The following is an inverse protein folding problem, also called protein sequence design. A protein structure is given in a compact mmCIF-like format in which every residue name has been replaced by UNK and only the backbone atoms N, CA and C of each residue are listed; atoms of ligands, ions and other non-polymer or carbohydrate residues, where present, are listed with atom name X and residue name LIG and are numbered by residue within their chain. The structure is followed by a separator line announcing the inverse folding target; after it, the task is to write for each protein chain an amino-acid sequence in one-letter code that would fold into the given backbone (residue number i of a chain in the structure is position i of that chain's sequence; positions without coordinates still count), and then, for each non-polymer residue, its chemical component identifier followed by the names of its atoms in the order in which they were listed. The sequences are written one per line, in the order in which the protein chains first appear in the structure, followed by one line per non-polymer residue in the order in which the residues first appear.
data_IF_363900889840
#
_entry.id   IF_363900889840
#
_cell.length_a   1.000
_cell.length_b   1.000
_cell.length_c   1.000
_cell.angle_alpha   90.00
_cell.angle_beta   90.00
_cell.angle_gamma   90.00
#
_symmetry.space_group_name_H-M   'P 1'
#
loop_
_entity.id
_entity.type
_entity.pdbx_description
1 polymer ?
#
# COMPACT_ATOMS: atom_id res chain seq x y z
N UNK A 1 -19.55 -7.99 12.01
CA UNK A 1 -18.67 -7.02 11.16
C UNK A 1 -19.49 -6.44 9.82
N UNK A 2 -20.45 -7.91 9.13
CA UNK A 2 -21.02 -7.31 8.27
C UNK A 2 -22.12 -6.98 8.29
N UNK A 3 -22.78 -6.43 9.47
CA UNK A 3 -23.91 -5.65 9.89
C UNK A 3 -23.59 -3.96 9.39
N UNK A 4 -22.42 -4.21 9.60
CA UNK A 4 -21.75 -2.43 9.20
C UNK A 4 -21.87 -2.02 7.89
N UNK A 5 -21.40 -3.05 7.17
CA UNK A 5 -21.52 -3.10 5.65
C UNK A 5 -22.79 -2.69 5.10
N UNK A 6 -23.83 -3.14 5.70
CA UNK A 6 -25.18 -3.24 5.01
C UNK A 6 -25.30 -1.90 5.66
N UNK A 7 -25.18 -1.45 6.96
CA UNK A 7 -25.74 -0.02 7.06
C UNK A 7 -25.26 0.90 6.08
N UNK A 8 -23.56 0.89 6.34
CA UNK A 8 -23.27 1.79 5.05
C UNK A 8 -23.51 1.93 3.57
N UNK A 9 -24.47 0.72 3.01
CA UNK A 9 -25.09 1.08 1.75
C UNK A 9 -26.68 0.79 1.56
N UNK A 10 -27.01 0.75 2.61
CA UNK A 10 -28.57 1.41 2.67
C UNK A 10 -28.42 2.91 3.18
N UNK A 11 -26.97 3.50 3.47
CA UNK A 11 -27.49 4.71 3.84
C UNK A 11 -26.43 5.73 3.21
N UNK A 12 -26.12 5.64 1.97
CA UNK A 12 -25.07 5.66 0.83
C UNK A 12 -25.05 7.35 0.84
N UNK A 13 -25.98 8.20 0.95
CA UNK A 13 -25.63 9.45 1.12
C UNK A 13 -25.22 9.72 2.29
N UNK A 14 -25.73 9.57 3.41
CA UNK A 14 -25.63 9.96 4.70
C UNK A 14 -23.92 9.50 5.40
N UNK A 15 -23.93 8.46 5.09
CA UNK A 15 -22.29 8.14 5.77
C UNK A 15 -21.68 8.46 4.31
N UNK A 16 -21.74 8.99 2.98
CA UNK A 16 -20.79 9.70 2.72
C UNK A 16 -20.33 11.21 3.31
N UNK A 17 -21.28 11.88 3.99
CA UNK A 17 -21.29 12.67 4.51
C UNK A 17 -20.89 13.07 5.98
N UNK A 18 -20.81 12.31 6.53
CA UNK A 18 -20.38 11.89 7.85
C UNK A 18 -19.39 11.48 8.09
N UNK A 19 -18.74 10.37 6.84
CA UNK A 19 -16.71 10.37 6.89
C UNK A 19 -16.25 11.80 6.33
N UNK A 20 -16.90 12.13 5.50
CA UNK A 20 -16.64 13.92 4.60
C UNK A 20 -16.00 14.43 6.03
N UNK A 21 -17.07 14.18 6.88
CA UNK A 21 -16.96 15.41 7.95
C UNK A 21 -16.07 14.78 9.04
N UNK A 22 -15.56 13.99 8.91
CA UNK A 22 -14.57 13.14 10.15
C UNK A 22 -13.42 13.73 9.57
N UNK A 23 -13.07 13.31 7.84
CA UNK A 23 -11.95 13.63 7.47
C UNK A 23 -11.39 14.96 7.53
N UNK A 24 -12.52 15.65 7.40
CA UNK A 24 -12.34 16.94 7.27
C UNK A 24 -11.77 17.57 9.12
N UNK A 25 -12.38 17.08 9.60
CA UNK A 25 -11.81 16.91 11.21
C UNK A 25 -10.27 16.95 11.57
N UNK A 26 -10.04 15.02 11.18
CA UNK A 26 -8.90 14.72 11.37
C UNK A 26 -7.76 15.71 10.61
N UNK A 27 -7.90 16.28 9.20
CA UNK A 27 -7.41 17.11 8.82
C UNK A 27 -7.09 18.46 9.53
N UNK A 28 -8.15 18.82 9.91
CA UNK A 28 -7.92 19.85 10.38
C UNK A 28 -6.91 19.75 11.77
N UNK A 29 -7.23 18.81 12.79
CA UNK A 29 -6.89 18.60 14.45
C UNK A 29 -5.69 17.95 14.20
N UNK A 30 -5.40 17.45 13.19
CA UNK A 30 -4.14 15.84 12.90
C UNK A 30 -4.35 15.14 13.86
N UNK A 31 -5.60 15.08 14.80
CA UNK A 31 -6.22 13.64 15.57
C UNK A 31 -6.90 12.73 14.72
N UNK A 32 -6.05 11.58 14.55
CA UNK A 32 -7.14 10.19 14.36
C UNK A 32 -7.64 9.54 15.68
N UNK A 33 -8.87 9.39 15.35
CA UNK A 33 -10.01 8.33 15.76
C UNK A 33 -9.37 7.31 16.56
N UNK A 34 -9.38 6.73 18.02
CA UNK A 34 -8.84 6.09 18.27
C UNK A 34 -8.80 4.62 17.60
N UNK A 35 -10.16 4.34 17.38
CA UNK A 35 -10.11 2.76 16.64
C UNK A 35 -9.14 2.57 14.84
N UNK A 36 -9.27 3.93 14.84
CA UNK A 36 -8.80 4.07 13.61
C UNK A 36 -6.88 4.37 13.59
N UNK A 37 -6.49 4.17 14.97
CA UNK A 37 -4.74 3.71 15.15
C UNK A 37 -4.77 2.26 15.95
N UNK A 38 -5.80 1.25 15.89
CA UNK A 38 -5.64 -0.03 15.87
C UNK A 38 -6.13 -0.78 14.82
N UNK A 39 -4.97 -1.92 14.65
CA UNK A 39 -4.62 -2.50 13.96
C UNK A 39 -5.00 -4.01 14.74
N UNK A 40 -5.51 -5.22 13.75
CA UNK A 40 -5.46 -5.90 14.21
C UNK A 40 -5.09 -7.22 13.63
N UNK A 41 -3.33 -7.79 14.12
CA UNK A 41 -3.04 -8.78 13.54
C UNK A 41 -3.72 -10.64 13.19
N UNK A 42 -3.60 -11.17 12.35
CA UNK A 42 -3.95 -12.24 11.93
C UNK A 42 -3.11 -13.16 11.16
N UNK A 43 -2.51 -14.12 12.03
CA UNK A 43 -1.66 -15.12 11.52
C UNK A 43 -1.93 -15.93 10.74
N UNK A 44 -1.25 -16.12 9.45
CA UNK A 44 -2.09 -17.31 8.71
C UNK A 44 -0.34 -17.91 8.53
N UNK A 45 -0.91 -19.38 8.57
CA UNK A 45 0.11 -20.15 8.20
C UNK A 45 0.74 -20.12 7.00
N UNK A 46 2.24 -20.20 6.80
CA UNK A 46 2.78 -20.71 5.22
C UNK A 46 2.74 -22.59 5.42
N UNK A 47 3.46 -22.76 3.98
CA UNK A 47 3.22 -24.38 4.01
C UNK A 47 4.53 -24.76 5.11
N UNK A 48 4.08 -25.50 5.79
CA UNK A 48 5.41 -26.11 6.50
C UNK A 48 4.72 -26.37 8.17
N UNK A 49 5.80 -27.10 9.16
CA UNK A 49 5.08 -26.86 10.45
C UNK A 49 4.83 -25.31 11.50
N UNK A 50 3.63 -26.40 11.64
CA UNK A 50 3.04 -24.60 12.82
C UNK A 50 2.94 -24.05 13.48
N UNK A 51 4.76 -25.00 14.25
CA UNK A 51 4.85 -24.88 15.68
C UNK A 51 6.00 -23.92 15.88
N UNK A 52 6.70 -23.02 14.39
CA UNK A 52 7.58 -22.10 14.43
C UNK A 52 6.72 -21.08 13.91
N UNK A 53 6.97 -19.82 14.92
CA UNK A 53 7.19 -18.77 14.63
C UNK A 53 7.14 -17.95 13.00
N UNK A 54 8.33 -18.35 12.30
CA UNK A 54 8.30 -17.88 11.07
C UNK A 54 8.03 -18.77 9.92
N UNK A 55 6.84 -19.49 10.38
CA UNK A 55 5.94 -20.30 9.35
C UNK A 55 4.34 -19.49 9.29
N UNK A 56 4.72 -18.22 10.23
CA UNK A 56 3.38 -17.71 9.57
C UNK A 56 4.09 -15.87 8.72
N UNK A 57 2.96 -16.18 8.08
CA UNK A 57 2.72 -14.30 7.75
C UNK A 57 1.47 -13.67 8.48
N UNK A 58 1.57 -12.25 8.34
CA UNK A 58 0.70 -11.54 9.55
C UNK A 58 -0.28 -10.90 8.29
N UNK A 59 -1.31 -10.96 8.50
CA UNK A 59 -2.21 -10.12 7.93
C UNK A 59 -3.01 -9.04 8.84
N UNK A 60 -2.66 -7.15 8.61
CA UNK A 60 -2.93 -6.73 9.12
C UNK A 60 -4.06 -5.81 9.09
N UNK A 61 -5.04 -6.03 9.96
CA UNK A 61 -6.95 -5.48 9.45
C UNK A 61 -6.83 -4.18 10.16
N UNK A 62 -7.22 -3.31 9.69
CA UNK A 62 -7.79 -1.42 9.75
C UNK A 62 -8.77 -1.76 9.80
N UNK A 63 -9.36 -0.52 10.53
CA UNK A 63 -10.88 -0.02 9.81
C UNK A 63 -11.20 -0.03 8.52
N UNK A 64 -12.45 0.02 8.42
CA UNK A 64 -12.81 -0.05 6.76
C UNK A 64 -12.59 1.51 6.17
N UNK A 65 -13.34 2.44 7.21
CA UNK A 65 -13.00 3.72 7.42
C UNK A 65 -11.80 4.54 7.05
N UNK A 66 -10.41 3.92 7.82
CA UNK A 66 -9.24 4.25 8.07
C UNK A 66 -8.59 3.82 6.42
N UNK A 67 -9.30 3.19 5.56
CA UNK A 67 -8.82 2.47 4.44
C UNK A 67 -9.14 2.96 3.39
N UNK A 68 -10.01 3.58 3.31
CA UNK A 68 -11.27 4.77 2.60
C UNK A 68 -10.26 6.16 2.58
N UNK A 69 -9.57 6.53 3.55
CA UNK A 69 -8.70 7.28 3.82
C UNK A 69 -7.63 7.74 3.42
N UNK A 70 -7.12 6.59 3.47
CA UNK A 70 -5.27 5.98 2.74
C UNK A 70 -5.64 5.74 1.11
N UNK A 71 -6.63 5.34 0.54
CA UNK A 71 -7.23 5.51 -0.89
C UNK A 71 -7.39 6.52 -1.28
N UNK A 72 -8.21 7.93 -0.53
CA UNK A 72 -8.10 8.78 -1.22
C UNK A 72 -6.86 9.67 -0.93
N UNK A 73 -6.06 9.88 -0.05
CA UNK A 73 -4.67 10.05 -0.06
C UNK A 73 -3.73 9.34 -0.84
N UNK A 74 -3.85 7.88 -1.24
CA UNK A 74 -3.44 7.62 -2.58
C UNK A 74 -3.49 8.22 -3.67
N UNK A 75 -4.98 8.24 -3.84
CA UNK A 75 -5.22 8.52 -5.41
C UNK A 75 -4.58 10.55 -5.22
N UNK A 76 -4.56 11.09 -4.24
CA UNK A 76 -4.00 12.48 -4.60
C UNK A 76 -2.49 12.38 -4.97
N UNK A 77 -1.81 11.43 -3.86
CA UNK A 77 -0.31 11.38 -3.83
C UNK A 77 -0.06 10.76 -5.37
N UNK A 78 -0.68 9.97 -5.83
CA UNK A 78 -0.48 9.52 -7.11
C UNK A 78 0.06 10.20 -8.49
N UNK A 79 -1.22 11.18 -8.30
CA UNK A 79 -0.52 12.20 -9.26
C UNK A 79 0.83 12.56 -8.88
N UNK A 80 1.30 13.32 -8.04
CA UNK A 80 2.76 13.93 -7.86
C UNK A 80 3.44 12.82 -8.06
N UNK A 81 3.56 11.74 -7.47
CA UNK A 81 4.51 10.18 -7.57
C UNK A 81 4.94 10.28 -8.90
N UNK A 82 3.63 10.08 -9.96
CA UNK A 82 4.02 9.70 -11.37
C UNK A 82 4.63 10.91 -12.12
N UNK A 83 4.47 11.95 -11.77
CA UNK A 83 5.93 13.11 -12.18
C UNK A 83 6.87 13.32 -11.36
N UNK A 84 7.06 12.62 -10.60
CA UNK A 84 8.26 12.78 -9.91
C UNK A 84 9.56 11.65 -9.86
N UNK A 85 8.70 10.45 -9.62
CA UNK A 85 9.60 9.19 -10.02
C UNK A 85 9.93 9.15 -11.41
N UNK A 86 11.23 8.82 -11.54
CA UNK A 86 11.80 8.36 -12.99
C UNK A 86 10.98 7.25 -13.17
N UNK A 87 11.92 7.02 -14.77
CA UNK A 87 10.77 6.23 -15.55
C UNK A 87 11.48 4.68 -15.28
N UNK A 88 12.61 4.99 -14.84
CA UNK A 88 13.34 3.35 -14.42
C UNK A 88 13.10 2.59 -13.36
N UNK A 89 12.24 3.51 -12.61
CA UNK A 89 11.28 2.93 -11.33
C UNK A 89 10.14 2.53 -11.80
N UNK A 90 10.27 1.31 -11.86
CA UNK A 90 9.10 0.29 -11.68
C UNK A 90 8.37 -0.01 -10.60
N UNK A 91 8.68 0.27 -9.27
CA UNK A 91 8.10 -0.06 -8.27
C UNK A 91 6.60 0.57 -7.64
N UNK A 92 5.60 -0.25 -7.73
CA UNK A 92 4.40 0.57 -6.87
C UNK A 92 3.69 1.44 -7.96
N UNK A 93 4.05 1.33 -9.41
CA UNK A 93 3.90 2.00 -10.65
C UNK A 93 2.38 1.31 -11.12
N UNK A 94 1.45 2.26 -11.55
CA UNK A 94 0.29 1.51 -12.03
C UNK A 94 1.25 1.50 -13.46
N UNK A 95 0.43 -0.02 -14.56
CA UNK A 95 0.99 -0.47 -15.48
C UNK A 95 2.41 -0.99 -15.39
N UNK A 96 2.96 -0.95 -14.69
CA UNK A 96 4.50 -1.29 -14.23
C UNK A 96 4.43 -2.78 -13.48
N UNK A 97 5.31 -3.83 -13.63
CA UNK A 97 5.61 -4.86 -13.37
C UNK A 97 6.50 -5.80 -13.27
N UNK A 98 6.59 -6.75 -12.73
CA UNK A 98 8.03 -7.79 -12.42
C UNK A 98 8.75 -7.63 -13.85
N UNK A 99 7.82 -8.11 -14.68
CA UNK A 99 8.74 -7.88 -16.16
C UNK A 99 9.68 -6.61 -16.60
N UNK A 100 8.81 -5.45 -16.05
CA UNK A 100 9.96 -4.12 -16.47
C UNK A 100 11.10 -4.27 -15.37
N UNK A 101 11.08 -4.13 -14.35
CA UNK A 101 11.62 -4.58 -13.50
C UNK A 101 13.18 -5.35 -14.00
N UNK A 102 12.38 -7.07 -14.43
CA UNK A 102 13.69 -7.82 -14.99
C UNK A 102 14.26 -7.40 -16.09
N UNK A 103 13.38 -6.30 -16.76
CA UNK A 103 14.37 -5.54 -18.37
C UNK A 103 15.15 -4.80 -17.80
N UNK A 104 14.54 -4.06 -16.91
CA UNK A 104 16.02 -2.84 -16.20
C UNK A 104 17.27 -3.15 -15.87
N UNK A 105 16.47 -4.21 -14.85
CA UNK A 105 17.97 -5.45 -14.25
C UNK A 105 18.79 -5.92 -15.20
N UNK A 106 18.24 -6.80 -16.25
CA UNK A 106 19.18 -6.93 -17.41
C UNK A 106 19.89 -6.01 -18.48
N UNK A 107 19.17 -4.62 -19.02
CA UNK A 107 19.76 -3.87 -19.45
C UNK A 107 21.19 -3.36 -18.71
N UNK A 108 21.29 -3.27 -16.92
CA UNK A 108 22.10 -2.49 -16.24
C UNK A 108 23.23 -3.91 -16.14
N UNK A 109 23.22 -5.08 -16.30
CA UNK A 109 24.02 -5.77 -16.23
C UNK A 109 24.70 -6.01 -17.81
N UNK A 110 23.62 -5.75 -18.97
CA UNK A 110 24.22 -5.80 -19.80
C UNK A 110 25.20 -4.43 -20.43
N UNK A 111 24.65 -3.28 -20.16
CA UNK A 111 25.57 -2.48 -20.19
C UNK A 111 26.85 -2.37 -19.22
N UNK A 112 26.72 -3.13 -17.57
CA UNK A 112 27.75 -3.12 -17.15
C UNK A 112 28.80 -3.93 -17.28
N UNK A 113 28.79 -5.11 -18.59
CA UNK A 113 29.75 -5.89 -19.26
C UNK A 113 30.18 -4.82 -20.54
N UNK A 114 29.67 -3.53 -20.58
CA UNK A 114 30.51 -2.90 -21.97
C UNK A 114 30.97 -2.10 -21.64
N UNK A 115 31.29 -1.67 -20.33
CA UNK A 115 31.88 -0.38 -19.38
C UNK A 115 32.67 -1.09 -18.44
N UNK A 116 34.58 -0.80 -18.93
CA UNK A 116 35.41 -1.09 -17.66
C UNK A 116 35.15 -0.63 -16.55
N UNK A 117 33.88 0.30 -15.78
CA UNK A 117 33.98 0.73 -14.81
C UNK A 117 32.98 -0.53 -13.74
N UNK A 118 33.31 -0.40 -12.74
CA UNK A 118 32.89 -1.50 -11.56
C UNK A 118 31.04 -0.70 -10.78
N UNK A 119 30.11 -1.79 -11.40
CA UNK A 119 29.01 -1.21 -10.91
C UNK A 119 28.60 -2.09 -9.88
N UNK A 120 28.12 -1.68 -8.66
CA UNK A 120 27.34 -2.35 -7.20
C UNK A 120 26.12 -2.67 -7.74
N UNK A 121 25.77 -3.46 -7.68
CA UNK A 121 24.30 -3.86 -7.61
C UNK A 121 24.42 -4.40 -7.35
N UNK A 122 22.98 -3.49 -5.72
CA UNK A 122 22.49 -3.33 -4.89
C UNK A 122 20.97 -4.27 -5.14
N UNK A 123 20.97 -5.38 -5.05
CA UNK A 123 19.58 -6.49 -4.95
C UNK A 123 19.34 -6.18 -3.52
N UNK A 124 18.07 -5.56 -3.03
CA UNK A 124 16.78 -5.83 -1.69
C UNK A 124 15.76 -6.67 -2.22
#
# INVERSE_FOLDING_TARGET
MEFQFELFQIIKNVSVQVLHSIYQQVWKTQQWPQDWKRSVFIPITKKGIAKECSNYHTITLISRASKVMFKILQARLQQYVNCELPDVEAGFRKDRGVRDKIANIRWIIKKSKRVPEKHLLLLY
#
